data_IF_669607143083
#
_entry.id   IF_669607143083
#
_cell.length_a   1.000
_cell.length_b   1.000
_cell.length_c   1.000
_cell.angle_alpha   90.00
_cell.angle_beta   90.00
_cell.angle_gamma   90.00
#
_symmetry.space_group_name_H-M   'P 1'
#
loop_
_entity.id
_entity.type
_entity.pdbx_description
1 polymer ?
#
# COMPACT_ATOMS: atom_id res chain seq x y z
N UNK A 1 14.04 -11.79 39.36
CA UNK A 1 13.67 -10.73 37.79
C UNK A 1 12.80 -9.74 38.54
N UNK A 2 13.05 -8.29 38.09
CA UNK A 2 12.69 -7.10 38.66
C UNK A 2 11.63 -7.33 37.63
N UNK A 3 10.47 -6.07 37.87
CA UNK A 3 9.04 -6.47 37.58
C UNK A 3 9.69 -4.80 36.40
N UNK A 4 9.37 -4.94 35.22
CA UNK A 4 9.76 -3.63 34.16
C UNK A 4 9.81 -4.01 32.74
N UNK A 5 9.48 -2.63 31.97
CA UNK A 5 9.24 -2.91 30.65
C UNK A 5 10.98 -2.66 30.39
N UNK A 6 11.51 -2.96 28.79
CA UNK A 6 12.49 -2.44 28.43
C UNK A 6 12.61 -1.45 28.09
N UNK A 7 13.55 -0.82 29.03
CA UNK A 7 14.22 0.52 28.58
C UNK A 7 15.63 0.74 27.79
N UNK A 8 15.70 1.93 27.25
CA UNK A 8 17.02 2.17 26.36
C UNK A 8 18.09 2.47 27.60
N UNK A 9 19.27 2.44 27.36
CA UNK A 9 20.15 2.89 28.16
C UNK A 9 19.90 4.21 28.72
N UNK A 10 19.35 5.00 27.83
CA UNK A 10 19.38 6.25 28.32
C UNK A 10 18.01 6.86 28.87
N UNK A 11 17.37 5.75 28.79
CA UNK A 11 16.19 5.76 29.97
C UNK A 11 15.08 6.37 29.28
N UNK A 12 15.41 7.13 28.19
CA UNK A 12 14.34 8.09 27.39
C UNK A 12 13.80 7.07 26.33
N UNK A 13 13.40 5.94 26.48
CA UNK A 13 12.38 5.08 25.45
C UNK A 13 12.22 3.64 26.53
N UNK A 14 10.91 3.21 26.05
CA UNK A 14 10.80 2.14 26.46
C UNK A 14 10.17 0.95 25.14
N UNK A 15 10.24 -0.29 25.05
CA UNK A 15 9.67 -0.85 24.39
C UNK A 15 8.23 -1.96 25.26
N UNK A 16 7.14 -1.51 24.31
CA UNK A 16 5.64 -1.90 24.74
C UNK A 16 5.97 -3.30 23.61
N UNK A 17 6.28 -4.60 24.02
CA UNK A 17 6.44 -5.81 22.82
C UNK A 17 5.55 -6.80 23.26
N UNK A 18 4.28 -6.94 22.62
CA UNK A 18 3.60 -8.13 22.58
C UNK A 18 4.43 -9.71 21.56
N UNK A 19 4.44 -10.38 22.61
CA UNK A 19 4.97 -11.72 21.81
C UNK A 19 3.91 -12.19 21.18
N UNK A 20 2.88 -12.31 20.31
CA UNK A 20 2.03 -12.82 19.81
C UNK A 20 1.26 -12.29 18.84
N UNK A 21 1.41 -12.93 17.77
CA UNK A 21 0.11 -12.64 17.01
C UNK A 21 -0.67 -14.10 16.43
N UNK A 22 -1.97 -13.95 16.57
CA UNK A 22 -2.82 -15.63 16.56
C UNK A 22 -3.63 -15.76 15.04
N UNK A 23 -3.04 -15.18 14.43
CA UNK A 23 -3.27 -14.72 12.65
C UNK A 23 -4.89 -14.67 12.84
N UNK A 24 -5.67 -15.48 12.30
CA UNK A 24 -7.20 -15.85 12.24
C UNK A 24 -7.87 -16.12 13.51
N UNK A 25 -7.24 -16.21 14.73
CA UNK A 25 -7.93 -16.11 15.59
C UNK A 25 -7.88 -15.31 16.48
N UNK A 26 -7.64 -14.10 16.42
CA UNK A 26 -7.39 -12.64 16.65
C UNK A 26 -8.46 -12.17 15.82
N UNK A 27 -8.76 -12.35 14.29
CA UNK A 27 -9.95 -11.67 13.81
C UNK A 27 -11.29 -12.45 14.06
N UNK A 28 -11.18 -13.59 14.82
CA UNK A 28 -12.80 -13.60 15.70
C UNK A 28 -12.95 -12.60 16.72
N UNK A 29 -11.98 -12.23 17.48
CA UNK A 29 -11.95 -11.11 18.14
C UNK A 29 -12.42 -9.58 17.98
N UNK A 30 -11.87 -9.59 16.84
CA UNK A 30 -13.02 -8.28 16.06
C UNK A 30 -13.83 -8.37 15.49
N UNK A 31 -14.49 -9.47 15.29
CA UNK A 31 -16.08 -9.89 14.97
C UNK A 31 -17.08 -9.65 16.07
N UNK A 32 -16.28 -10.41 17.75
CA UNK A 32 -17.07 -10.18 18.70
C UNK A 32 -16.89 -9.08 19.14
N UNK A 33 -15.99 -8.12 19.27
CA UNK A 33 -15.86 -6.48 19.29
C UNK A 33 -17.00 -5.81 18.75
N UNK A 34 -17.37 -6.28 17.55
CA UNK A 34 -17.73 -5.15 16.35
C UNK A 34 -19.47 -5.90 16.68
N UNK A 35 -19.49 -7.24 17.26
CA UNK A 35 -20.99 -7.54 16.89
C UNK A 35 -21.51 -7.01 18.29
N UNK A 36 -20.89 -7.24 19.07
CA UNK A 36 -21.10 -7.39 21.14
C UNK A 36 -21.03 -6.07 21.70
N UNK A 37 -19.96 -5.24 20.91
CA UNK A 37 -19.27 -3.88 22.17
C UNK A 37 -19.80 -2.54 20.76
N UNK A 38 -20.08 -3.31 19.32
CA UNK A 38 -20.19 -1.77 18.95
C UNK A 38 -19.00 -1.32 18.09
N UNK A 39 -17.76 -2.27 18.74
CA UNK A 39 -16.43 -1.19 18.30
C UNK A 39 -15.62 -1.98 17.43
N UNK A 40 -14.89 -0.79 16.50
CA UNK A 40 -13.92 -1.35 15.68
C UNK A 40 -12.55 -1.66 16.30
N UNK A 41 -11.79 -3.07 15.85
CA UNK A 41 -10.77 -2.83 16.66
C UNK A 41 -9.28 -2.57 15.53
N UNK A 42 -9.97 -2.20 14.25
CA UNK A 42 -8.95 -1.17 13.66
C UNK A 42 -8.43 0.22 13.89
N UNK A 43 -7.91 0.78 13.23
CA UNK A 43 -8.01 2.47 13.56
C UNK A 43 -9.22 3.10 13.24
N UNK A 44 -9.17 4.24 14.40
CA UNK A 44 -10.64 4.69 14.07
C UNK A 44 -10.94 5.63 12.82
N UNK A 45 -9.75 6.47 12.36
CA UNK A 45 -9.95 7.10 11.29
C UNK A 45 -8.40 6.81 9.97
N UNK A 46 -8.67 5.43 9.27
CA UNK A 46 -7.74 5.21 8.42
C UNK A 46 -7.47 5.81 7.67
N UNK A 47 -6.59 6.32 7.20
CA UNK A 47 -6.01 7.27 6.40
C UNK A 47 -4.53 6.68 5.08
N UNK A 48 -4.67 6.98 3.28
CA UNK A 48 -4.23 5.90 3.17
C UNK A 48 -2.28 6.46 2.59
N UNK A 49 -1.79 6.94 4.09
CA UNK A 49 -0.26 7.93 4.33
C UNK A 49 0.64 6.88 3.46
N UNK A 50 0.93 6.01 3.04
CA UNK A 50 2.07 5.06 2.66
C UNK A 50 1.22 4.35 1.01
N UNK A 51 2.01 4.03 0.15
CA UNK A 51 1.56 3.59 -1.05
C UNK A 51 2.33 1.90 -1.27
N UNK A 52 1.79 1.01 -1.11
CA UNK A 52 3.13 -0.37 -1.60
C UNK A 52 3.21 -0.20 -2.92
N UNK A 53 4.46 0.21 -3.59
CA UNK A 53 4.90 -0.21 -4.88
C UNK A 53 5.96 -1.05 -5.91
N UNK A 54 6.03 -1.33 -6.82
CA UNK A 54 6.34 -2.05 -7.40
C UNK A 54 8.10 -1.21 -7.95
N UNK A 55 9.35 -1.21 -7.69
CA UNK A 55 10.28 -0.94 -8.14
C UNK A 55 11.52 -2.17 -8.66
N UNK A 56 11.42 -2.31 -10.31
CA UNK A 56 12.61 -2.74 -11.10
C UNK A 56 13.61 -3.22 -10.55
N UNK A 57 13.91 -4.85 -10.06
CA UNK A 57 15.57 -4.69 -9.73
C UNK A 57 16.58 -5.07 -10.92
N UNK A 58 15.75 -4.94 -12.07
CA UNK A 58 16.28 -5.30 -13.29
C UNK A 58 15.62 -4.80 -14.67
N UNK A 59 16.66 -5.07 -15.38
CA UNK A 59 15.83 -4.14 -16.73
C UNK A 59 14.15 -4.95 -16.73
N UNK A 60 13.24 -4.09 -17.07
CA UNK A 60 11.90 -5.84 -17.57
C UNK A 60 11.30 -4.61 -19.38
N UNK A 61 11.48 -5.81 -19.82
CA UNK A 61 11.51 -5.43 -21.60
C UNK A 61 9.58 -5.04 -21.21
N UNK A 62 9.53 -4.35 -22.20
CA UNK A 62 7.94 -4.22 -22.85
C UNK A 62 7.58 -5.47 -23.04
N UNK A 63 6.38 -5.87 -22.65
CA UNK A 63 5.44 -6.92 -22.85
C UNK A 63 5.75 -8.33 -21.77
N UNK A 64 6.43 -7.91 -20.48
CA UNK A 64 6.28 -8.73 -19.75
C UNK A 64 5.28 -8.64 -18.85
N UNK A 65 4.97 -9.80 -18.18
CA UNK A 65 4.21 -9.71 -17.36
C UNK A 65 4.21 -10.21 -16.02
N UNK A 66 4.30 -9.17 -15.30
CA UNK A 66 4.31 -8.93 -13.29
C UNK A 66 2.96 -9.89 -12.95
N UNK A 67 3.94 -11.24 -13.05
CA UNK A 67 3.15 -12.57 -12.49
C UNK A 67 3.12 -12.65 -11.07
N UNK A 68 2.18 -12.55 -10.30
CA UNK A 68 2.31 -12.34 -9.04
C UNK A 68 1.89 -13.92 -8.29
N UNK A 69 2.57 -14.09 -7.77
CA UNK A 69 2.48 -16.19 -7.93
C UNK A 69 3.04 -16.08 -6.28
N UNK A 70 3.28 -17.55 -5.81
CA UNK A 70 3.55 -18.19 -4.54
C UNK A 70 2.93 -17.62 -3.72
N UNK A 71 3.56 -18.49 -1.76
CA UNK A 71 3.37 -18.02 -1.10
C UNK A 71 3.48 -16.75 -0.70
N UNK A 72 4.55 -16.19 -1.07
CA UNK A 72 4.61 -14.68 -0.49
C UNK A 72 4.03 -13.16 -1.48
N UNK A 73 2.91 -13.63 -2.51
CA UNK A 73 2.13 -12.78 -2.96
C UNK A 73 3.86 -11.90 -3.88
N UNK A 74 4.72 -12.45 -4.34
CA UNK A 74 6.04 -11.25 -5.12
C UNK A 74 5.82 -11.52 -6.17
N UNK A 75 6.13 -10.56 -7.33
CA UNK A 75 6.38 -10.40 -8.56
C UNK A 75 7.92 -10.72 -8.76
N UNK A 76 8.17 -11.46 -9.99
CA UNK A 76 9.47 -11.47 -10.16
C UNK A 76 9.96 -10.46 -11.04
N UNK A 77 11.43 -10.09 -10.57
CA UNK A 77 12.25 -8.43 -11.54
C UNK A 77 11.58 -7.62 -10.74
N UNK A 78 11.22 -7.47 -9.49
CA UNK A 78 10.37 -6.17 -8.92
C UNK A 78 10.90 -5.77 -7.23
N UNK A 79 11.01 -5.52 -6.60
CA UNK A 79 11.06 -5.18 -4.99
C UNK A 79 9.74 -4.50 -4.82
N UNK A 80 9.08 -4.55 -3.55
CA UNK A 80 8.07 -3.89 -2.71
C UNK A 80 8.99 -2.36 -2.14
N UNK A 81 8.27 -1.43 -2.38
CA UNK A 81 8.73 -0.03 -1.41
C UNK A 81 7.92 0.65 -1.00
N UNK A 82 7.44 1.15 0.04
CA UNK A 82 6.46 1.99 0.77
C UNK A 82 7.08 3.35 0.61
N UNK A 83 5.65 4.14 -0.74
CA UNK A 83 6.50 5.41 -0.79
C UNK A 83 5.24 6.58 -0.25
N UNK A 84 5.18 7.50 0.07
CA UNK A 84 4.21 8.21 0.67
C UNK A 84 2.99 8.23 -0.93
N UNK A 85 1.42 8.05 -0.02
CA UNK A 85 0.49 7.83 -1.09
C UNK A 85 0.24 9.41 -2.08
N UNK A 86 -0.38 8.58 -2.88
CA UNK A 86 -0.98 9.88 -3.84
C UNK A 86 -1.82 9.44 -4.54
N UNK A 87 -2.81 10.62 -5.29
CA UNK A 87 -3.97 10.10 -6.58
C UNK A 87 -2.97 8.91 -7.15
N UNK A 88 -3.46 8.56 -8.47
CA UNK A 88 -2.84 7.59 -9.98
C UNK A 88 -3.19 8.72 -10.30
N UNK A 89 -2.13 8.46 -11.26
CA UNK A 89 -1.73 9.54 -12.74
C UNK A 89 -0.74 8.60 -13.48
N UNK A 90 -0.45 9.51 -14.63
CA UNK A 90 0.58 9.16 -15.31
C UNK A 90 1.60 9.33 -14.66
N UNK A 91 3.14 8.43 -15.03
CA UNK A 91 4.05 9.09 -14.24
C UNK A 91 4.11 9.13 -12.89
N UNK A 92 3.04 8.03 -11.85
CA UNK A 92 3.27 7.86 -11.00
C UNK A 92 2.97 6.35 -10.55
N UNK A 93 4.11 5.72 -9.57
CA UNK A 93 3.90 4.68 -9.34
C UNK A 93 2.73 4.28 -9.09
N UNK A 94 2.36 2.96 -9.61
CA UNK A 94 1.26 1.72 -9.68
C UNK A 94 1.31 0.94 -8.08
N UNK A 95 0.36 1.10 -7.62
CA UNK A 95 0.01 0.22 -6.54
C UNK A 95 0.68 -0.69 -7.02
N UNK A 96 1.34 -1.45 -5.89
CA UNK A 96 1.54 -2.91 -6.12
C UNK A 96 0.54 -3.78 -6.78
N UNK A 97 0.02 -4.36 -6.10
CA UNK A 97 -1.48 -5.12 -6.25
C UNK A 97 -2.66 -4.81 -7.30
N UNK A 98 -2.19 -3.62 -8.17
CA UNK A 98 -3.06 -2.90 -9.12
C UNK A 98 -2.05 -3.21 -10.35
N UNK A 99 -0.78 -3.27 -10.21
CA UNK A 99 0.46 -3.48 -10.74
C UNK A 99 0.38 -5.38 -11.28
N UNK A 100 0.09 -5.72 -10.25
CA UNK A 100 0.17 -7.44 -10.11
C UNK A 100 -0.79 -7.86 -11.36
N UNK A 101 -0.29 -8.70 -12.07
CA UNK A 101 -0.54 -9.94 -12.99
C UNK A 101 -0.59 -8.90 -14.41
N UNK A 102 -0.77 -7.54 -14.56
CA UNK A 102 -0.27 -7.10 -15.62
C UNK A 102 0.51 -7.35 -16.83
N UNK A 103 0.34 -6.55 -18.09
CA UNK A 103 1.60 -6.68 -18.70
C UNK A 103 2.15 -5.24 -19.49
N UNK A 104 3.00 -5.34 -18.85
CA UNK A 104 3.77 -3.69 -19.32
C UNK A 104 4.00 -3.15 -21.01
N UNK A 105 3.10 -1.98 -21.02
CA UNK A 105 3.00 -1.64 -22.70
C UNK A 105 4.31 -1.00 -23.00
N UNK A 106 5.29 -0.68 -21.99
CA UNK A 106 6.87 -0.32 -22.64
C UNK A 106 7.70 -0.72 -21.36
N UNK A 107 8.86 -0.92 -21.80
CA UNK A 107 10.34 -1.09 -20.77
C UNK A 107 9.81 -0.19 -19.51
N UNK A 108 10.92 -0.48 -18.50
CA UNK A 108 10.74 -0.09 -16.92
C UNK A 108 12.53 -0.82 -16.72
N UNK A 109 13.32 0.35 -16.68
CA UNK A 109 14.63 0.28 -16.36
C UNK A 109 15.00 -0.52 -14.95
N UNK A 110 15.77 -0.87 -14.77
CA UNK A 110 16.55 -1.45 -13.38
C UNK A 110 16.68 0.01 -12.51
N UNK A 111 15.86 -0.20 -11.51
CA UNK A 111 15.81 1.15 -10.51
C UNK A 111 14.52 2.03 -10.73
N UNK A 112 13.71 1.60 -11.92
CA UNK A 112 12.56 2.84 -11.79
C UNK A 112 11.55 1.93 -11.38
N UNK A 113 10.41 2.90 -10.85
CA UNK A 113 9.07 2.44 -10.62
C UNK A 113 8.44 2.00 -11.41
N UNK A 114 7.47 1.01 -11.41
CA UNK A 114 6.36 0.75 -12.32
C UNK A 114 5.31 1.56 -12.13
N UNK A 115 5.08 2.83 -13.30
CA UNK A 115 4.56 3.68 -13.20
C UNK A 115 2.90 3.40 -13.28
N UNK A 116 1.99 3.88 -12.84
CA UNK A 116 0.45 3.45 -13.89
C UNK A 116 0.06 3.53 -15.31
N UNK A 117 0.98 4.58 -16.15
CA UNK A 117 0.89 4.43 -17.40
C UNK A 117 1.71 3.41 -18.21
N UNK A 118 2.63 2.51 -17.26
CA UNK A 118 3.07 1.19 -17.83
C UNK A 118 2.04 0.04 -18.12
N UNK A 119 1.24 0.36 -17.62
CA UNK A 119 0.38 -0.71 -17.65
C UNK A 119 -1.30 -0.20 -18.45
N UNK A 120 -1.35 -1.43 -18.83
CA UNK A 120 -3.13 -1.47 -19.06
C UNK A 120 -3.68 -2.38 -17.95
N UNK A 121 -4.99 -1.77 -17.43
CA UNK A 121 -6.03 -2.25 -16.65
C UNK A 121 -7.32 -2.17 -17.29
N UNK A 122 -7.91 -3.27 -17.39
CA UNK A 122 -9.11 -3.68 -17.68
C UNK A 122 -10.12 -2.32 -16.96
N UNK A 123 -10.75 -2.06 -18.01
CA UNK A 123 -11.81 -1.17 -17.24
C UNK A 123 -12.98 -1.46 -16.37
N UNK A 124 -13.21 -2.93 -16.34
CA UNK A 124 -14.01 -3.49 -15.29
C UNK A 124 -13.12 -4.04 -14.09
N UNK A 125 -12.21 -3.50 -13.67
CA UNK A 125 -11.43 -3.60 -12.65
C UNK A 125 -12.05 -3.45 -11.10
N UNK A 126 -12.31 -4.45 -10.46
CA UNK A 126 -13.04 -3.22 -9.03
C UNK A 126 -12.43 -3.16 -8.46
N UNK A 127 -10.58 -3.42 -8.70
CA UNK A 127 -9.50 -2.99 -7.44
C UNK A 127 -9.08 -1.75 -8.23
N UNK A 128 -9.15 -1.35 -9.46
CA UNK A 128 -9.13 -0.09 -9.99
C UNK A 128 -10.41 0.82 -9.45
N UNK A 129 -11.63 0.01 -9.37
CA UNK A 129 -12.91 1.28 -9.28
C UNK A 129 -12.68 1.86 -7.74
N UNK A 130 -12.50 0.91 -6.58
CA UNK A 130 -12.23 0.98 -5.73
C UNK A 130 -10.85 2.28 -4.98
N UNK A 131 -10.36 1.85 -5.70
CA UNK A 131 -8.75 2.72 -5.38
C UNK A 131 -9.15 4.29 -6.16
N UNK A 132 -9.73 4.35 -7.22
CA UNK A 132 -10.62 5.53 -7.59
C UNK A 132 -11.72 6.51 -6.35
N UNK A 133 -12.11 5.59 -6.02
CA UNK A 133 -13.29 6.48 -4.83
C UNK A 133 -12.18 6.56 -3.41
N UNK A 134 -11.02 5.79 -3.11
CA UNK A 134 -10.16 6.12 -2.18
C UNK A 134 -9.62 7.20 -2.33
N UNK A 135 -9.18 7.57 -3.85
CA UNK A 135 -8.07 9.04 -4.23
C UNK A 135 -9.15 10.21 -4.49
N UNK A 136 -10.12 10.05 -4.78
CA UNK A 136 -11.71 10.58 -4.78
C UNK A 136 -12.23 11.50 -3.47
N UNK A 137 -11.88 10.50 -2.24
CA UNK A 137 -12.52 10.80 -0.88
C UNK A 137 -10.61 11.15 0.05
N UNK A 138 -9.62 11.19 -0.86
CA UNK A 138 -8.39 11.33 0.29
C UNK A 138 -7.35 12.19 -0.43
N UNK A 139 -7.32 12.56 -1.88
CA UNK A 139 -6.46 13.43 -2.52
C UNK A 139 -7.20 14.20 -3.58
N UNK A 140 -8.32 14.65 -3.05
CA UNK A 140 -9.20 15.61 -4.31
C UNK A 140 -8.91 16.83 -3.76
N UNK A 141 -8.48 17.18 -2.73
CA UNK A 141 -8.78 18.35 -2.63
C UNK A 141 -6.94 19.24 -3.38
N UNK A 142 -6.20 18.45 -3.59
CA UNK A 142 -5.01 19.10 -4.42
C UNK A 142 -5.60 20.13 -5.52
N UNK A 143 -6.97 20.14 -5.90
CA UNK A 143 -7.24 21.06 -7.23
C UNK A 143 -7.82 22.18 -6.82
N UNK A 144 -8.19 22.25 -5.65
CA UNK A 144 -8.53 23.60 -4.70
C UNK A 144 -7.87 25.04 -4.75
N UNK A 145 -6.42 24.79 -3.96
CA UNK A 145 -5.36 25.53 -3.49
C UNK A 145 -4.63 25.71 -5.17
N UNK A 146 -4.68 25.15 -5.75
CA UNK A 146 -3.82 25.53 -6.98
C UNK A 146 -4.86 26.50 -7.87
N UNK A 147 -5.83 27.24 -7.44
CA UNK A 147 -6.98 27.24 -8.09
C UNK A 147 -7.27 29.13 -7.81
N UNK A 148 -6.70 28.97 -6.64
CA UNK A 148 -6.79 30.18 -5.63
C UNK A 148 -5.34 31.02 -5.88
N UNK A 149 -4.10 30.61 -5.94
CA UNK A 149 -3.47 31.11 -6.40
C UNK A 149 -3.06 31.28 -7.39
N UNK A 150 -3.84 31.01 -8.21
CA UNK A 150 -3.54 31.72 -9.93
C UNK A 150 -4.79 32.44 -10.28
N UNK A 151 -5.46 33.07 -9.29
CA UNK A 151 -6.44 34.17 -9.49
C UNK A 151 -6.08 35.38 -9.00
#
# INVERSE_FOLDING_TARGET
AEKGHVVSRDLKNALLYLPRHLLGLEATTSILEAALLGASSGGLSPRPHLDLIARADRDLPAGTLLDMGGHHHNIDGVAAELVPASALGAGRPAPFYLAANRRLVRPVAKGETVDFDHLVIEPDSELLALRRIQDDIFFSESKAENLVEAS
#
